data_IF_127248924308
#
_entry.id   IF_127248924308
#
_cell.length_a   1.000
_cell.length_b   1.000
_cell.length_c   1.000
_cell.angle_alpha   90.00
_cell.angle_beta   90.00
_cell.angle_gamma   90.00
#
_symmetry.space_group_name_H-M   'P 1'
#
loop_
_entity.id
_entity.type
_entity.pdbx_description
1 polymer ?
#
# COMPACT_ATOMS: atom_id res chain seq x y z
N UNK A 1 -25.14 -23.60 -64.82
CA UNK A 1 -25.47 -23.84 -63.51
C UNK A 1 -24.21 -24.20 -62.65
N UNK A 2 -23.51 -22.86 -62.65
CA UNK A 2 -21.94 -22.93 -61.43
C UNK A 2 -21.89 -22.08 -60.45
N UNK A 3 -22.88 -21.07 -60.19
CA UNK A 3 -22.76 -19.92 -59.32
C UNK A 3 -23.05 -19.98 -57.64
N UNK A 4 -24.58 -21.37 -57.75
CA UNK A 4 -24.69 -21.61 -56.57
C UNK A 4 -23.58 -21.57 -55.51
N UNK A 5 -23.02 -22.81 -55.77
CA UNK A 5 -21.99 -23.43 -55.10
C UNK A 5 -20.60 -22.79 -54.74
N UNK A 6 -20.04 -21.44 -55.55
CA UNK A 6 -18.97 -20.21 -55.22
C UNK A 6 -19.26 -19.64 -53.78
N UNK A 7 -20.97 -19.44 -53.88
CA UNK A 7 -21.94 -18.87 -52.59
C UNK A 7 -21.52 -19.70 -50.79
N UNK A 8 -22.15 -20.92 -51.51
CA UNK A 8 -21.94 -21.47 -50.45
C UNK A 8 -20.52 -21.78 -49.82
N UNK A 9 -19.30 -21.90 -50.62
CA UNK A 9 -18.36 -22.22 -49.80
C UNK A 9 -17.96 -20.30 -49.35
N UNK A 10 -17.78 -19.41 -49.71
CA UNK A 10 -17.79 -18.17 -48.89
C UNK A 10 -18.55 -18.43 -47.72
N UNK A 11 -19.79 -18.47 -47.55
CA UNK A 11 -20.40 -18.40 -46.60
C UNK A 11 -20.07 -19.52 -45.33
N UNK A 12 -19.22 -20.29 -45.60
CA UNK A 12 -18.41 -21.42 -44.54
C UNK A 12 -17.38 -20.61 -44.05
N UNK A 13 -16.52 -19.64 -44.83
CA UNK A 13 -15.13 -19.47 -44.32
C UNK A 13 -15.29 -17.92 -43.21
N UNK A 14 -16.89 -17.53 -43.09
CA UNK A 14 -17.29 -17.07 -41.65
C UNK A 14 -17.87 -17.44 -40.63
N UNK A 15 -17.58 -18.98 -40.82
CA UNK A 15 -17.75 -20.18 -39.55
C UNK A 15 -16.46 -20.15 -38.79
N UNK A 16 -14.99 -20.27 -38.89
CA UNK A 16 -14.51 -20.12 -38.70
C UNK A 16 -14.17 -19.30 -37.10
N UNK A 17 -14.73 -20.30 -35.83
CA UNK A 17 -14.36 -19.91 -34.48
C UNK A 17 -13.94 -18.78 -34.10
N UNK A 18 -14.53 -17.85 -33.83
CA UNK A 18 -13.97 -16.75 -32.74
C UNK A 18 -13.50 -18.14 -31.65
N UNK A 19 -12.41 -18.46 -31.47
CA UNK A 19 -11.36 -18.24 -30.66
C UNK A 19 -12.17 -18.08 -29.44
N UNK A 20 -13.08 -18.92 -28.69
CA UNK A 20 -13.06 -18.40 -26.94
C UNK A 20 -11.59 -18.04 -26.39
N UNK A 21 -10.58 -17.27 -26.62
CA UNK A 21 -9.24 -16.76 -25.77
C UNK A 21 -9.70 -17.23 -24.47
N UNK A 22 -10.16 -18.42 -23.77
CA UNK A 22 -9.87 -18.36 -22.80
C UNK A 22 -8.26 -18.52 -21.60
N UNK A 23 -8.58 -17.02 -21.80
CA UNK A 23 -7.40 -16.13 -20.71
C UNK A 23 -7.94 -17.23 -19.73
N UNK A 24 -7.25 -17.68 -18.90
CA UNK A 24 -6.85 -18.51 -17.80
C UNK A 24 -7.01 -17.06 -16.96
N UNK A 25 -8.27 -16.73 -16.22
CA UNK A 25 -8.44 -15.59 -15.80
C UNK A 25 -7.93 -15.71 -14.00
N UNK A 26 -7.21 -17.40 -13.71
CA UNK A 26 -7.28 -17.84 -12.20
C UNK A 26 -6.18 -17.09 -11.68
N UNK A 27 -6.50 -16.28 -10.88
CA UNK A 27 -5.16 -15.86 -9.14
C UNK A 27 -5.16 -17.28 -8.09
N UNK A 28 -3.81 -17.28 -7.89
CA UNK A 28 -4.10 -17.39 -6.81
C UNK A 28 -5.19 -17.00 -5.19
N UNK A 29 -5.84 -17.63 -4.72
CA UNK A 29 -6.82 -16.99 -3.55
C UNK A 29 -6.08 -16.53 -2.64
N UNK A 30 -6.08 -15.03 -2.15
CA UNK A 30 -5.46 -14.42 -1.61
C UNK A 30 -5.99 -13.44 0.03
N UNK A 31 -5.70 -13.94 1.04
CA UNK A 31 -6.30 -13.48 2.66
C UNK A 31 -5.21 -12.41 3.42
N UNK A 32 -5.18 -10.87 3.16
CA UNK A 32 -4.55 -10.02 4.00
C UNK A 32 -5.20 -9.57 4.94
N UNK A 33 -4.29 -8.63 5.91
CA UNK A 33 -4.40 -7.75 6.96
C UNK A 33 -4.38 -6.47 6.38
N UNK A 34 -5.36 -5.52 6.25
CA UNK A 34 -5.12 -4.37 5.77
C UNK A 34 -4.78 -3.25 6.49
N UNK A 35 -5.11 -3.54 7.83
CA UNK A 35 -4.01 -2.56 8.66
C UNK A 35 -2.82 -2.88 9.44
N UNK A 36 -1.94 -3.61 9.08
CA UNK A 36 -0.96 -4.11 10.10
C UNK A 36 -0.22 -2.97 11.04
N UNK A 37 0.34 -3.66 12.13
CA UNK A 37 1.11 -2.53 12.59
C UNK A 37 2.73 -3.29 12.95
N UNK A 38 3.47 -2.55 13.75
CA UNK A 38 4.79 -2.80 13.82
C UNK A 38 4.71 -3.31 15.50
N UNK A 39 4.48 -2.42 16.63
CA UNK A 39 4.03 -2.29 17.64
C UNK A 39 3.09 -2.19 18.40
N UNK A 40 2.41 -2.63 19.24
CA UNK A 40 1.39 -2.18 20.51
C UNK A 40 1.82 -1.98 22.19
N UNK A 41 1.65 -1.36 22.76
CA UNK A 41 1.76 -1.27 24.06
C UNK A 41 1.26 -2.13 24.99
N UNK A 42 1.66 -3.05 26.50
CA UNK A 42 1.49 -3.78 26.97
C UNK A 42 0.17 -2.97 27.97
N UNK A 43 -1.14 -3.64 28.00
CA UNK A 43 -2.57 -3.18 28.18
C UNK A 43 -3.45 -2.81 27.07
N UNK A 44 -3.41 -2.16 26.01
CA UNK A 44 -4.11 -2.03 24.88
C UNK A 44 -4.86 -3.07 24.32
N UNK A 45 -5.49 -2.80 23.31
CA UNK A 45 -6.32 -3.54 22.34
C UNK A 45 -6.44 -2.96 20.94
N UNK A 46 -6.17 -3.66 20.05
CA UNK A 46 -6.03 -3.06 18.66
C UNK A 46 -7.05 -4.07 17.65
N UNK A 47 -8.17 -3.73 16.99
CA UNK A 47 -8.87 -4.17 16.02
C UNK A 47 -8.51 -4.47 14.21
N UNK A 48 -7.58 -5.87 14.24
CA UNK A 48 -6.96 -6.19 12.90
C UNK A 48 -8.39 -6.44 12.05
N UNK A 49 -7.92 -5.59 10.66
CA UNK A 49 -8.83 -5.87 9.58
C UNK A 49 -8.77 -6.92 8.34
N UNK A 50 -9.07 -8.21 8.01
CA UNK A 50 -8.52 -8.86 7.02
C UNK A 50 -9.70 -8.57 5.63
N UNK A 51 -9.05 -8.93 4.81
CA UNK A 51 -10.01 -9.11 3.22
C UNK A 51 -9.36 -10.62 2.53
N UNK A 52 -10.56 -11.65 2.19
CA UNK A 52 -10.28 -12.46 1.31
C UNK A 52 -10.81 -12.03 -0.07
N UNK A 53 -9.88 -12.65 -1.12
CA UNK A 53 -9.58 -12.28 -2.35
C UNK A 53 -10.02 -14.05 -2.57
N UNK A 54 -10.85 -13.77 -3.87
CA UNK A 54 -11.48 -15.35 -4.27
C UNK A 54 -10.59 -15.68 -5.93
N UNK A 55 -10.92 -16.48 -6.15
CA UNK A 55 -9.95 -17.26 -7.76
C UNK A 55 -9.84 -16.35 -8.94
N UNK A 56 -10.52 -15.11 -8.82
CA UNK A 56 -11.15 -14.16 -9.81
C UNK A 56 -10.04 -12.67 -8.91
N UNK A 57 -9.72 -13.04 -8.33
CA UNK A 57 -9.47 -11.74 -7.51
C UNK A 57 -10.03 -10.54 -7.21
N UNK A 58 -11.89 -10.99 -6.93
CA UNK A 58 -12.85 -10.65 -6.52
C UNK A 58 -12.95 -10.59 -4.97
N UNK A 59 -13.01 -9.75 -4.69
CA UNK A 59 -13.12 -9.58 -3.00
C UNK A 59 -14.59 -10.34 -2.61
N UNK A 60 -14.56 -11.26 -1.76
CA UNK A 60 -15.18 -11.85 -1.10
C UNK A 60 -16.52 -11.53 0.13
N UNK A 61 -17.32 -11.07 0.44
CA UNK A 61 -18.44 -10.08 1.24
C UNK A 61 -18.57 -11.26 2.13
N UNK A 62 -18.35 -10.48 3.57
CA UNK A 62 -18.46 -11.46 4.97
C UNK A 62 -18.25 -12.70 4.37
N UNK A 63 -16.73 -13.05 4.75
CA UNK A 63 -15.93 -14.07 4.83
C UNK A 63 -16.31 -14.44 6.69
N UNK A 64 -16.70 -15.85 6.76
CA UNK A 64 -15.84 -16.41 7.82
C UNK A 64 -14.30 -16.47 8.58
N UNK A 65 -13.61 -15.64 9.01
CA UNK A 65 -12.47 -15.68 9.67
C UNK A 65 -12.75 -16.24 11.02
N UNK A 66 -10.95 -17.27 10.74
CA UNK A 66 -10.55 -17.82 12.34
C UNK A 66 -9.31 -16.95 12.80
N UNK A 67 -8.86 -16.49 13.61
CA UNK A 67 -7.91 -15.72 14.38
C UNK A 67 -7.26 -16.30 15.26
N UNK A 68 -5.82 -16.67 15.27
CA UNK A 68 -5.39 -17.23 16.79
C UNK A 68 -4.26 -16.29 16.96
N UNK A 69 -3.76 -16.16 17.61
CA UNK A 69 -2.45 -15.36 18.54
C UNK A 69 -1.28 -16.31 18.82
N UNK A 70 -0.03 -16.30 18.75
CA UNK A 70 1.06 -16.34 19.79
C UNK A 70 2.00 -15.53 19.91
N UNK A 71 2.53 -15.75 21.16
CA UNK A 71 2.01 -17.06 21.99
C UNK A 71 0.92 -16.29 22.68
N UNK A 72 -0.08 -17.12 22.99
CA UNK A 72 -1.06 -16.69 23.98
C UNK A 72 -0.88 -15.98 25.43
N UNK A 73 0.34 -16.47 26.33
CA UNK A 73 0.34 -15.29 27.19
C UNK A 73 0.42 -14.17 26.73
N UNK A 74 0.89 -13.95 25.83
CA UNK A 74 1.31 -12.21 25.71
C UNK A 74 0.22 -11.53 24.58
N UNK A 75 -0.92 -12.10 24.02
CA UNK A 75 -1.55 -11.82 23.30
C UNK A 75 -2.77 -12.24 23.30
N UNK A 76 -3.90 -12.02 23.85
CA UNK A 76 -5.33 -12.62 23.68
C UNK A 76 -5.99 -11.89 22.52
N UNK A 77 -6.77 -12.73 21.46
CA UNK A 77 -7.50 -12.70 20.27
C UNK A 77 -9.04 -13.18 20.31
N UNK A 78 -10.21 -11.85 19.87
CA UNK A 78 -11.12 -12.42 19.60
C UNK A 78 -11.42 -12.84 18.52
N UNK A 79 -12.50 -13.50 18.07
CA UNK A 79 -13.26 -13.78 16.72
C UNK A 79 -13.33 -12.66 15.70
N UNK A 80 -13.39 -12.02 16.19
CA UNK A 80 -13.96 -10.51 15.77
C UNK A 80 -12.38 -9.68 15.16
N UNK A 81 -11.17 -10.37 15.39
CA UNK A 81 -10.34 -9.91 15.21
C UNK A 81 -9.21 -8.90 16.10
N UNK A 82 -10.11 -8.67 17.44
CA UNK A 82 -9.46 -7.61 17.92
C UNK A 82 -8.75 -8.25 19.04
N UNK A 83 -7.51 -7.80 19.45
CA UNK A 83 -6.40 -8.46 20.11
C UNK A 83 -6.39 -7.42 21.34
N UNK A 84 -5.57 -8.03 22.53
CA UNK A 84 -5.43 -7.29 23.50
C UNK A 84 -3.90 -7.91 23.96
N UNK A 85 -3.08 -6.69 24.18
CA UNK A 85 -1.71 -6.78 24.50
C UNK A 85 -1.49 -7.36 26.07
N UNK A 86 -0.88 -8.86 26.38
CA UNK A 86 -0.93 -8.98 27.87
C UNK A 86 0.17 -8.69 28.11
N UNK A 87 1.54 -8.90 27.82
CA UNK A 87 2.90 -9.27 28.24
C UNK A 87 3.95 -8.84 27.04
N UNK A 88 4.87 -7.62 27.18
CA UNK A 88 6.11 -7.39 26.30
C UNK A 88 6.45 -8.65 25.86
N UNK A 89 6.83 -8.58 24.65
CA UNK A 89 7.76 -9.50 23.68
C UNK A 89 6.89 -9.94 22.09
N UNK A 90 8.05 -10.56 21.58
CA UNK A 90 7.39 -10.64 19.84
C UNK A 90 6.22 -11.89 19.86
N UNK A 91 5.22 -11.30 19.22
CA UNK A 91 3.98 -11.94 18.69
C UNK A 91 3.30 -12.51 17.64
N UNK A 92 2.88 -13.18 16.85
CA UNK A 92 2.18 -13.22 16.10
C UNK A 92 1.00 -13.53 15.79
N UNK A 93 0.36 -12.93 14.57
CA UNK A 93 -1.45 -13.33 14.27
C UNK A 93 -1.92 -14.07 13.43
N UNK A 94 -2.38 -14.60 13.16
CA UNK A 94 -2.98 -15.65 11.73
C UNK A 94 -4.29 -15.41 12.07
N UNK A 95 -4.67 -15.14 10.73
CA UNK A 95 -5.99 -15.31 10.36
C UNK A 95 -6.10 -16.10 9.18
N UNK A 96 -7.03 -17.18 9.36
CA UNK A 96 -7.31 -18.04 8.10
C UNK A 96 -9.09 -17.97 8.23
N UNK A 97 -9.21 -18.72 6.56
CA UNK A 97 -10.48 -18.59 6.12
C UNK A 97 -10.49 -19.64 5.06
N UNK A 98 -11.72 -20.31 5.19
CA UNK A 98 -11.76 -21.63 4.40
C UNK A 98 -12.45 -20.85 2.89
N UNK A 99 -11.70 -21.57 1.79
CA UNK A 99 -11.52 -21.00 0.20
C UNK A 99 -12.78 -21.88 -0.47
N UNK A 100 -13.07 -21.16 -1.23
CA UNK A 100 -14.28 -21.98 -2.02
C UNK A 100 -14.21 -23.21 -2.44
N UNK A 101 -12.78 -23.78 -2.72
CA UNK A 101 -12.47 -25.30 -3.19
C UNK A 101 -12.46 -25.98 -1.81
N UNK A 102 -12.56 -25.64 -0.66
CA UNK A 102 -12.66 -26.34 0.81
C UNK A 102 -10.70 -25.78 1.35
N UNK A 103 -9.80 -25.27 0.43
CA UNK A 103 -8.90 -25.41 1.21
C UNK A 103 -8.80 -23.92 2.80
N UNK A 104 -7.84 -24.48 3.06
CA UNK A 104 -7.87 -23.59 4.38
C UNK A 104 -6.33 -22.58 3.45
N UNK A 105 -7.31 -21.23 3.75
CA UNK A 105 -5.88 -19.88 3.45
C UNK A 105 -5.96 -19.24 4.93
N UNK A 106 -4.56 -19.14 4.57
CA UNK A 106 -4.09 -18.26 5.83
C UNK A 106 -2.95 -17.40 5.57
N UNK A 107 -3.01 -16.13 6.59
CA UNK A 107 -1.74 -15.02 6.66
C UNK A 107 -1.32 -14.77 7.97
N UNK A 108 -0.54 -14.21 8.30
CA UNK A 108 0.27 -14.23 9.61
C UNK A 108 1.28 -13.11 9.19
N UNK A 109 1.21 -12.30 10.56
CA UNK A 109 1.37 -10.60 10.91
C UNK A 109 2.30 -11.22 12.00
N UNK A 110 3.66 -10.52 11.99
CA UNK A 110 4.39 -10.54 13.12
C UNK A 110 4.43 -9.63 13.55
N UNK A 111 4.27 -8.70 14.97
CA UNK A 111 5.25 -7.44 15.36
C UNK A 111 4.94 -7.47 17.11
N UNK A 112 5.80 -6.66 17.83
CA UNK A 112 6.16 -6.44 19.38
C UNK A 112 5.01 -6.14 19.55
N UNK A 113 4.66 -6.47 21.34
CA UNK A 113 4.36 -5.96 22.51
C UNK A 113 5.41 -5.38 23.68
N UNK A 114 5.59 -3.42 23.44
CA UNK A 114 6.53 -3.05 24.13
C UNK A 114 5.82 -3.02 25.30
N UNK A 115 6.63 -2.80 26.46
CA UNK A 115 6.22 -3.05 28.22
C UNK A 115 5.86 -1.56 28.25
N UNK A 116 4.78 -1.20 29.63
CA UNK A 116 4.44 -0.37 30.34
C UNK A 116 5.67 0.78 30.55
N UNK A 117 5.81 2.34 30.12
CA UNK A 117 6.98 3.09 30.77
C UNK A 117 6.80 2.97 32.12
N UNK A 118 8.33 2.37 32.80
CA UNK A 118 8.57 2.38 34.27
C UNK A 118 8.56 4.07 34.84
N UNK A 119 7.37 4.27 35.35
CA UNK A 119 7.70 5.52 36.70
C UNK A 119 9.00 4.92 37.04
N UNK A 120 10.26 5.29 37.27
CA UNK A 120 11.39 5.38 38.11
C UNK A 120 11.30 6.18 39.26
N UNK A 121 10.24 5.99 40.12
CA UNK A 121 10.41 6.79 41.18
C UNK A 121 11.70 6.92 42.21
N UNK A 122 11.97 7.61 42.06
CA UNK A 122 13.69 8.51 42.46
C UNK A 122 13.03 8.40 43.60
N UNK A 123 13.66 7.50 44.52
CA UNK A 123 13.65 7.74 45.99
C UNK A 123 14.71 8.43 46.61
N UNK A 124 14.47 9.53 46.33
CA UNK A 124 15.41 9.96 47.13
C UNK A 124 15.44 10.11 48.82
N UNK A 125 16.32 9.06 48.94
CA UNK A 125 16.68 8.70 50.73
C UNK A 125 16.74 10.20 51.31
N UNK A 126 16.44 10.80 52.21
CA UNK A 126 16.88 12.19 53.25
C UNK A 126 17.77 11.59 53.74
N UNK A 127 19.09 12.00 53.61
CA UNK A 127 20.35 11.96 53.87
C UNK A 127 19.89 13.51 55.03
N UNK A 128 19.78 13.32 56.18
CA UNK A 128 19.93 14.22 57.14
C UNK A 128 21.34 14.76 57.27
N UNK A 129 21.68 15.75 56.55
CA UNK A 129 22.92 16.25 57.02
C UNK A 129 22.08 17.71 57.37
N UNK A 130 22.66 18.06 58.83
CA UNK A 130 22.41 19.67 59.70
C UNK A 130 23.10 20.17 59.12
N UNK A 131 22.47 21.36 58.25
CA UNK A 131 23.42 22.54 58.92
C UNK A 131 22.98 23.89 57.44
N UNK A 132 22.72 24.93 58.13
CA UNK A 132 22.00 26.24 57.32
C UNK A 132 21.94 27.07 56.05
N UNK A 133 20.59 27.24 56.35
CA UNK A 133 19.44 28.29 55.13
C UNK A 133 20.54 29.29 54.75
N UNK A 134 20.20 28.89 53.51
CA UNK A 134 20.47 30.21 52.28
C UNK A 134 19.63 30.32 51.38
N UNK A 135 18.36 31.38 51.57
CA UNK A 135 17.39 31.20 50.87
C UNK A 135 18.07 32.13 49.02
N UNK A 136 17.99 31.39 48.23
CA UNK A 136 18.21 31.78 46.61
C UNK A 136 16.46 31.64 46.32
N UNK A 137 16.11 32.72 45.96
CA UNK A 137 15.02 33.50 45.18
C UNK A 137 15.37 32.86 44.02
N UNK A 138 15.40 31.96 43.25
CA UNK A 138 15.31 32.17 41.78
C UNK A 138 13.72 32.59 40.90
N UNK A 139 13.47 33.70 40.67
CA UNK A 139 12.50 34.49 39.85
C UNK A 139 12.71 33.51 37.94
N UNK A 140 11.80 32.86 37.90
CA UNK A 140 11.75 32.30 36.09
C UNK A 140 10.76 33.80 35.60
N UNK A 141 11.86 34.22 34.66
CA UNK A 141 11.40 35.24 33.81
C UNK A 141 11.46 34.62 32.27
N UNK A 142 10.18 34.40 31.94
CA UNK A 142 9.13 33.85 30.75
C UNK A 142 9.62 34.98 29.86
N UNK A 143 10.51 34.86 28.55
CA UNK A 143 11.02 36.18 28.02
C UNK A 143 9.90 35.46 26.39
N UNK A 144 9.17 36.52 26.39
CA UNK A 144 8.34 36.28 24.99
C UNK A 144 9.12 37.16 24.08
N UNK A 145 9.86 36.96 22.78
CA UNK A 145 10.25 37.80 22.56
C UNK A 145 9.49 37.50 20.43
N UNK A 146 9.32 38.51 20.09
CA UNK A 146 8.07 38.66 18.75
C UNK A 146 9.55 39.23 17.44
N UNK A 147 9.40 39.35 16.67
CA UNK A 147 9.44 40.21 15.41
C UNK A 147 10.88 40.31 15.07
N UNK A 148 11.52 40.35 14.25
CA UNK A 148 12.56 41.66 13.16
C UNK A 148 12.83 40.57 11.87
N UNK A 149 12.82 41.35 10.76
CA UNK A 149 12.30 41.37 9.57
C UNK A 149 14.10 41.78 9.67
N UNK A 150 14.81 40.75 8.34
CA UNK A 150 15.63 42.46 7.58
C UNK A 150 16.10 41.12 6.46
N UNK A 151 16.25 41.80 5.44
CA UNK A 151 16.71 41.10 4.12
C UNK A 151 18.27 41.79 3.72
N UNK A 152 18.88 40.74 3.33
CA UNK A 152 20.30 41.43 2.34
C UNK A 152 20.61 39.79 1.54
N UNK A 153 20.50 40.11 -0.28
CA UNK A 153 21.18 40.20 -1.15
C UNK A 153 22.64 39.74 -1.15
N UNK A 154 23.06 38.87 -1.90
CA UNK A 154 24.02 38.84 -2.28
C UNK A 154 24.99 37.35 -3.16
N UNK A 155 25.01 37.43 -4.49
CA UNK A 155 25.32 36.99 -5.33
C UNK A 155 26.09 36.42 -5.72
N UNK A 156 26.62 35.40 -6.65
CA UNK A 156 27.82 34.81 -7.79
C UNK A 156 28.24 33.52 -6.68
N UNK A 157 28.74 32.73 -7.53
CA UNK A 157 29.17 32.26 -8.67
C UNK A 157 29.10 30.54 -8.93
N UNK A 158 29.12 30.55 -10.64
CA UNK A 158 29.39 29.25 -11.26
C UNK A 158 30.82 28.63 -10.49
N UNK A 159 30.50 27.08 -10.86
CA UNK A 159 31.69 26.47 -11.58
C UNK A 159 30.78 25.11 -12.04
N UNK A 160 30.86 25.10 -13.42
CA UNK A 160 30.91 23.67 -14.19
C UNK A 160 32.04 22.43 -14.09
N UNK A 161 31.63 21.12 -13.61
CA UNK A 161 32.75 20.64 -14.53
C UNK A 161 31.36 19.23 -14.90
N UNK A 162 31.27 18.58 -15.93
CA UNK A 162 31.94 17.50 -17.05
C UNK A 162 31.31 15.82 -16.28
N UNK A 163 30.20 15.32 -16.87
CA UNK A 163 30.56 13.96 -17.33
C UNK A 163 31.21 12.93 -16.85
N UNK A 164 30.29 11.96 -16.47
CA UNK A 164 30.80 10.67 -16.60
C UNK A 164 29.58 9.63 -17.12
N UNK A 165 29.13 9.11 -18.43
CA UNK A 165 28.29 8.36 -18.20
C UNK A 165 28.80 6.87 -17.54
N UNK A 166 28.08 5.83 -16.97
CA UNK A 166 27.76 4.63 -16.35
C UNK A 166 26.16 4.18 -16.73
N UNK A 167 26.42 2.96 -17.86
CA UNK A 167 25.45 2.50 -18.20
C UNK A 167 25.24 0.94 -16.76
N UNK A 168 24.23 1.55 -15.71
CA UNK A 168 23.95 0.09 -14.93
C UNK A 168 22.72 -0.54 -15.62
N UNK A 169 22.74 -1.82 -15.39
CA UNK A 169 21.63 -2.75 -15.30
C UNK A 169 20.94 -2.39 -14.99
N UNK A 170 19.33 -1.76 -14.99
CA UNK A 170 18.29 -1.75 -13.84
C UNK A 170 18.26 -3.31 -13.58
N UNK A 171 18.66 -3.88 -12.25
CA UNK A 171 17.50 -5.01 -11.44
C UNK A 171 16.53 -4.18 -10.73
N UNK A 172 14.63 -4.31 -10.67
CA UNK A 172 14.32 -3.58 -10.32
C UNK A 172 13.93 -3.85 -9.05
N UNK A 173 14.48 -3.48 -8.17
CA UNK A 173 14.35 -3.74 -6.62
C UNK A 173 13.26 -3.05 -5.97
N UNK A 174 12.33 -3.79 -5.34
CA UNK A 174 10.94 -3.32 -4.90
C UNK A 174 11.63 -2.85 -3.44
N UNK A 175 11.90 -1.82 -2.94
CA UNK A 175 12.35 -1.13 -1.98
C UNK A 175 11.25 -1.07 -0.87
N UNK A 176 10.55 -1.46 0.04
CA UNK A 176 10.11 -1.41 0.85
C UNK A 176 10.60 -0.94 1.78
N UNK A 177 10.36 0.53 1.98
CA UNK A 177 11.17 1.27 2.93
C UNK A 177 10.05 1.59 4.31
N UNK A 178 9.88 0.83 5.16
CA UNK A 178 9.09 1.63 6.76
C UNK A 178 9.56 2.50 7.17
N UNK A 179 9.21 3.45 7.63
CA UNK A 179 8.68 4.32 8.66
C UNK A 179 7.84 4.62 9.38
N UNK A 180 8.44 4.48 10.71
CA UNK A 180 7.47 4.65 11.83
C UNK A 180 7.11 5.93 12.03
N UNK A 181 5.92 6.24 12.42
CA UNK A 181 5.57 7.17 12.94
C UNK A 181 5.19 6.49 14.46
N UNK A 182 5.06 7.03 15.36
CA UNK A 182 4.31 6.92 16.86
C UNK A 182 3.18 7.96 17.18
N UNK A 183 2.09 7.36 17.08
CA UNK A 183 0.96 7.95 17.48
C UNK A 183 1.06 7.75 19.22
N UNK A 184 0.61 9.02 19.74
CA UNK A 184 1.29 9.38 21.04
C UNK A 184 0.23 8.26 22.16
N UNK A 185 -0.67 6.83 21.68
CA UNK A 185 -1.25 6.27 22.26
C UNK A 185 -0.74 5.13 22.45
N UNK A 186 0.33 4.74 22.06
CA UNK A 186 1.23 3.51 22.34
C UNK A 186 1.14 2.37 21.09
N UNK A 187 0.50 2.46 20.23
CA UNK A 187 0.19 1.59 18.88
C UNK A 187 0.95 2.61 17.73
N UNK A 188 2.15 1.17 17.46
CA UNK A 188 2.75 2.07 15.76
C UNK A 188 2.09 1.37 15.08
N UNK A 189 1.74 2.00 14.00
CA UNK A 189 0.85 1.75 12.63
C UNK A 189 2.30 1.20 11.73
N UNK A 190 1.83 0.18 10.94
CA UNK A 190 3.13 0.01 9.66
C UNK A 190 2.70 1.43 8.91
N UNK A 191 3.41 2.56 8.74
CA UNK A 191 3.71 3.38 7.82
C UNK A 191 4.00 2.67 6.03
N UNK A 192 3.13 1.94 5.72
CA UNK A 192 3.30 1.60 4.84
C UNK A 192 3.27 2.28 3.05
N UNK A 193 4.03 2.41 2.22
CA UNK A 193 3.86 2.78 0.68
C UNK A 193 4.76 1.64 -0.05
N UNK A 194 3.99 1.88 -1.35
CA UNK A 194 4.68 1.37 -2.55
C UNK A 194 4.78 1.88 -3.44
N UNK A 195 6.26 1.88 -3.78
CA UNK A 195 7.07 2.34 -4.96
C UNK A 195 7.38 1.52 -6.54
N UNK A 196 6.92 1.88 -7.37
CA UNK A 196 7.25 0.89 -8.95
C UNK A 196 7.39 1.83 -10.15
N UNK A 197 7.27 1.12 -11.20
CA UNK A 197 7.12 1.44 -12.43
C UNK A 197 6.30 0.84 -13.18
N UNK A 198 5.48 1.83 -13.55
CA UNK A 198 4.06 1.61 -14.61
C UNK A 198 4.69 0.48 -16.06
N UNK A 199 4.47 0.10 -16.86
CA UNK A 199 5.07 -0.83 -17.73
C UNK A 199 3.96 -0.99 -19.00
N UNK A 200 4.26 -0.80 -20.69
CA UNK A 200 3.19 -1.34 -21.73
C UNK A 200 3.65 -3.45 -21.18
N UNK A 201 2.18 -3.51 -21.91
CA UNK A 201 1.99 -5.20 -21.75
C UNK A 201 1.87 -5.15 -23.19
N UNK A 202 1.31 -3.96 -23.96
CA UNK A 202 0.78 -4.01 -25.46
C UNK A 202 1.88 -3.08 -26.56
N UNK A 203 1.44 -3.31 -27.33
CA UNK A 203 2.45 -2.34 -28.65
C UNK A 203 1.65 -0.59 -28.10
N UNK A 204 1.31 -0.32 -27.24
CA UNK A 204 0.67 1.39 -26.84
C UNK A 204 2.05 1.87 -25.98
N UNK A 205 2.22 3.13 -25.68
CA UNK A 205 3.36 3.63 -24.95
C UNK A 205 2.32 3.65 -23.59
N UNK A 206 3.05 3.25 -22.47
CA UNK A 206 3.21 3.20 -21.36
C UNK A 206 3.99 3.02 -20.44
N UNK A 207 4.38 4.30 -19.32
CA UNK A 207 5.43 4.09 -18.49
C UNK A 207 5.19 4.87 -17.31
N UNK A 208 5.78 4.76 -16.43
CA UNK A 208 6.05 6.23 -15.46
C UNK A 208 6.51 5.30 -14.13
N UNK A 209 6.83 5.89 -13.24
CA UNK A 209 7.30 5.71 -11.69
C UNK A 209 6.37 6.00 -11.41
N UNK A 210 5.38 5.48 -10.06
CA UNK A 210 4.61 5.71 -9.12
C UNK A 210 4.88 5.66 -7.59
N UNK A 211 4.54 6.25 -7.15
CA UNK A 211 4.04 5.74 -5.31
C UNK A 211 2.35 5.84 -4.99
N UNK A 212 2.28 4.53 -4.28
CA UNK A 212 1.41 4.59 -3.38
C UNK A 212 1.17 4.39 -2.22
N UNK A 213 0.48 5.37 -1.46
CA UNK A 213 0.58 6.05 -0.05
C UNK A 213 -0.77 5.94 0.60
N UNK A 214 -0.91 6.05 1.67
CA UNK A 214 -1.97 6.52 2.76
C UNK A 214 -1.44 7.79 3.69
N UNK A 215 -1.82 8.78 2.80
CA UNK A 215 -1.09 10.67 3.06
C UNK A 215 -1.63 10.97 4.63
N UNK A 216 -2.45 10.35 5.25
CA UNK A 216 -2.97 10.21 6.91
C UNK A 216 -4.67 10.86 6.21
N UNK A 217 -5.24 11.22 5.55
CA UNK A 217 -6.62 11.01 5.36
C UNK A 217 -6.98 9.91 4.03
N UNK A 218 -6.23 9.88 3.04
CA UNK A 218 -6.63 8.63 2.16
C UNK A 218 -5.80 8.19 1.32
N UNK A 219 -6.14 7.06 0.78
CA UNK A 219 -4.93 6.82 -0.24
C UNK A 219 -4.48 7.29 -1.41
N UNK A 220 -3.20 7.55 -1.72
CA UNK A 220 -2.88 8.22 -3.02
C UNK A 220 -2.05 7.68 -4.23
N UNK A 221 -2.58 8.11 -4.99
CA UNK A 221 -1.63 7.36 -6.08
C UNK A 221 -0.89 8.46 -7.53
N UNK A 222 0.21 8.48 -6.49
CA UNK A 222 1.33 9.60 -7.56
C UNK A 222 2.09 8.86 -8.30
N UNK A 223 2.39 9.26 -9.81
CA UNK A 223 2.32 9.51 -10.99
C UNK A 223 3.95 10.31 -11.16
N UNK A 224 4.92 9.80 -11.73
CA UNK A 224 5.88 11.16 -11.27
C UNK A 224 6.40 11.59 -12.94
N UNK A 225 7.28 12.28 -13.09
CA UNK A 225 7.33 13.17 -13.90
C UNK A 225 8.01 12.37 -15.52
N UNK A 226 8.28 11.02 -15.35
CA UNK A 226 8.76 10.91 -16.22
C UNK A 226 7.52 9.46 -16.71
N UNK A 227 6.56 9.76 -16.03
CA UNK A 227 5.09 9.09 -17.00
C UNK A 227 4.87 9.50 -18.73
N UNK A 228 4.19 8.41 -19.13
CA UNK A 228 3.89 8.77 -20.24
C UNK A 228 2.42 8.05 -21.03
N UNK A 229 1.62 8.21 -21.17
CA UNK A 229 0.66 7.32 -22.07
C UNK A 229 0.53 7.70 -23.20
N UNK A 230 0.14 6.78 -24.24
CA UNK A 230 -0.49 6.60 -25.55
C UNK A 230 -1.71 7.62 -26.17
N UNK A 231 -1.76 8.23 -26.28
CA UNK A 231 -2.98 9.84 -26.53
C UNK A 231 -3.74 9.19 -27.72
N UNK A 232 -3.04 8.09 -28.10
CA UNK A 232 -4.31 7.56 -29.62
C UNK A 232 -5.19 6.47 -28.64
N UNK A 233 -5.29 5.87 -27.91
CA UNK A 233 -6.29 5.60 -27.29
C UNK A 233 -7.48 6.15 -26.64
N UNK A 234 -9.03 5.67 -27.13
CA UNK A 234 -9.66 6.94 -26.86
C UNK A 234 -10.60 6.73 -25.54
N UNK A 235 -10.12 5.54 -24.97
CA UNK A 235 -10.92 5.18 -23.67
C UNK A 235 -9.92 4.67 -22.62
N UNK A 236 -8.54 5.17 -22.14
CA UNK A 236 -7.86 4.24 -21.46
C UNK A 236 -8.34 4.73 -20.22
N UNK A 237 -8.53 3.83 -18.91
CA UNK A 237 -9.07 3.54 -17.88
C UNK A 237 -8.02 3.11 -16.54
N UNK A 238 -8.02 3.84 -15.86
CA UNK A 238 -6.95 3.38 -14.37
C UNK A 238 -7.76 2.15 -13.79
N UNK A 239 -7.05 1.20 -13.23
CA UNK A 239 -7.66 0.85 -12.10
C UNK A 239 -6.99 -0.07 -11.21
N UNK A 240 -7.00 -0.24 -10.27
CA UNK A 240 -6.57 -1.49 -8.66
C UNK A 240 -7.31 -2.99 -9.02
N UNK A 241 -6.69 -3.89 -8.79
CA UNK A 241 -7.18 -5.32 -9.20
C UNK A 241 -6.19 -6.03 -8.58
N UNK A 242 -6.56 -7.01 -8.07
CA UNK A 242 -5.80 -8.68 -7.86
C UNK A 242 -5.95 -9.27 -9.27
N UNK A 243 -6.32 -9.49 -10.06
CA UNK A 243 -6.08 -9.78 -11.46
C UNK A 243 -5.40 -9.32 -12.57
N UNK A 244 -4.33 -9.25 -12.52
CA UNK A 244 -3.88 -8.19 -13.64
C UNK A 244 -3.95 -8.02 -15.16
N UNK A 245 -4.86 -9.47 -15.17
CA UNK A 245 -5.22 -9.84 -16.63
C UNK A 245 -6.69 -9.17 -17.54
N UNK A 246 -7.51 -8.78 -15.96
CA UNK A 246 -8.52 -8.22 -16.17
C UNK A 246 -9.23 -6.95 -15.22
N UNK A 247 -9.92 -6.06 -15.67
CA UNK A 247 -10.31 -5.29 -15.13
C UNK A 247 -11.69 -5.53 -13.80
N UNK A 248 -12.20 -6.89 -14.65
CA UNK A 248 -13.56 -7.37 -13.51
C UNK A 248 -12.85 -8.21 -11.99
N UNK A 249 -13.64 -7.76 -11.38
CA UNK A 249 -13.80 -7.28 -9.65
C UNK A 249 -12.49 -5.98 -8.79
N UNK A 250 -12.18 -5.45 -10.23
CA UNK A 250 -10.91 -4.21 -10.14
C UNK A 250 -11.73 -2.89 -9.43
N UNK A 251 -10.76 -1.95 -8.76
CA UNK A 251 -11.79 -0.65 -8.69
C UNK A 251 -11.24 0.38 -9.58
N UNK A 252 -12.27 1.07 -10.07
CA UNK A 252 -12.06 1.68 -11.40
C UNK A 252 -11.87 3.22 -10.80
N UNK A 253 -10.39 3.65 -10.71
CA UNK A 253 -9.72 4.90 -10.15
C UNK A 253 -10.33 5.90 -10.76
N UNK A 254 -10.10 5.69 -12.35
CA UNK A 254 -11.40 6.87 -13.26
C UNK A 254 -9.90 6.45 -14.74
N UNK A 255 -11.18 7.67 -15.76
CA UNK A 255 -10.24 7.58 -16.73
C UNK A 255 -9.28 8.73 -17.16
N UNK A 256 -7.84 8.11 -18.02
CA UNK A 256 -6.83 8.80 -18.16
C UNK A 256 -7.26 10.32 -18.60
N UNK A 257 -6.75 10.95 -18.13
CA UNK A 257 -6.87 12.59 -18.63
C UNK A 257 -5.55 13.63 -18.86
N UNK A 258 -4.55 12.90 -18.02
CA UNK A 258 -3.48 13.35 -17.94
C UNK A 258 -2.11 12.19 -18.79
N UNK A 259 -1.39 12.99 -19.79
CA UNK A 259 -1.26 11.60 -20.40
C UNK A 259 0.26 12.14 -20.38
N UNK A 260 0.59 12.41 -20.15
CA UNK A 260 2.70 13.04 -19.90
C UNK A 260 2.88 13.86 -18.02
N UNK A 261 3.42 13.70 -17.73
CA UNK A 261 4.50 14.44 -16.45
C UNK A 261 3.59 13.54 -15.19
N UNK A 262 3.81 14.25 -13.89
CA UNK A 262 3.66 13.88 -12.52
C UNK A 262 2.44 14.69 -12.19
N UNK A 263 1.22 13.70 -12.10
CA UNK A 263 0.16 13.84 -11.36
C UNK A 263 -0.56 13.00 -10.25
N UNK A 264 -1.54 12.89 -9.42
CA UNK A 264 -2.03 12.26 -8.52
C UNK A 264 -3.75 11.81 -8.66
N UNK A 265 -4.23 10.46 -8.42
CA UNK A 265 -5.67 10.03 -8.13
C UNK A 265 -5.74 9.77 -6.65
N UNK A 266 -6.57 10.94 -5.71
CA UNK A 266 -6.82 9.94 -4.40
C UNK A 266 -8.32 9.30 -4.77
N UNK A 267 -7.79 8.20 -3.47
CA UNK A 267 -9.08 7.04 -3.90
C UNK A 267 -9.72 7.29 -2.26
N UNK A 268 -10.44 6.49 -2.32
CA UNK A 268 -12.04 6.85 -1.25
C UNK A 268 -11.03 6.29 0.12
N UNK A 269 -11.81 6.85 1.24
CA UNK A 269 -11.58 6.14 2.29
C UNK A 269 -11.79 4.77 2.62
N UNK A 270 -12.44 4.24 1.69
CA UNK A 270 -13.18 2.97 1.99
C UNK A 270 -12.18 1.92 1.21
N UNK A 271 -10.88 2.26 0.81
CA UNK A 271 -9.82 1.63 -0.16
C UNK A 271 -8.83 1.62 0.75
N UNK A 272 -8.40 0.64 1.19
CA UNK A 272 -7.77 0.11 2.35
C UNK A 272 -5.77 0.10 1.32
N UNK A 273 -4.60 -0.06 1.68
CA UNK A 273 -3.39 0.35 1.25
C UNK A 273 -3.35 -1.20 0.08
N UNK A 274 -3.62 -2.38 1.24
CA UNK A 274 -3.24 -3.29 0.62
C UNK A 274 -4.51 -4.69 0.02
N UNK A 275 -5.45 -3.58 -0.25
CA UNK A 275 -6.80 -4.18 -0.62
C UNK A 275 -6.51 -4.61 -2.11
N UNK A 276 -5.82 -3.82 -2.61
CA UNK A 276 -5.04 -4.61 -4.35
C UNK A 276 -3.90 -4.64 -4.35
N UNK A 277 -3.46 -5.75 -5.35
CA UNK A 277 -2.10 -5.67 -5.78
C UNK A 277 -1.76 -5.47 -7.14
N UNK A 278 -2.32 -4.36 -8.01
CA UNK A 278 -1.88 -4.01 -9.17
C UNK A 278 -2.75 -2.92 -9.88
N UNK A 279 -1.56 -2.02 -10.14
CA UNK A 279 -2.34 -0.94 -10.96
C UNK A 279 -2.47 -1.73 -12.53
N UNK A 280 -3.57 -1.00 -13.07
CA UNK A 280 -4.03 -1.89 -14.47
C UNK A 280 -4.54 -0.66 -15.37
N UNK A 281 -3.93 -0.63 -16.56
CA UNK A 281 -4.35 0.00 -17.02
C UNK A 281 -4.71 -0.44 -18.69
N UNK A 282 -6.44 -0.01 -18.29
CA UNK A 282 -7.32 -0.79 -19.71
C UNK A 282 -7.94 0.29 -20.35
N UNK A 283 -7.90 -0.39 -22.05
CA UNK A 283 -8.49 0.44 -22.99
C UNK A 283 -9.87 -0.10 -23.30
N UNK A 284 -11.18 0.97 -22.39
CA UNK A 284 -12.63 0.02 -22.59
C UNK A 284 -13.07 -0.41 -23.59
N UNK A 285 -13.00 0.37 -24.86
CA UNK A 285 -13.95 0.29 -25.80
C UNK A 285 -13.18 -0.66 -26.94
N UNK A 286 -11.90 -1.18 -26.86
CA UNK A 286 -11.38 -2.36 -27.51
C UNK A 286 -11.13 -3.36 -26.55
N UNK A 287 -11.88 -2.99 -24.77
CA UNK A 287 -11.87 -4.14 -24.05
C UNK A 287 -9.99 -4.86 -23.97
N UNK A 288 -9.20 -3.69 -24.07
CA UNK A 288 -7.69 -4.47 -24.10
C UNK A 288 -6.89 -3.67 -22.83
N UNK A 289 -6.20 -4.57 -22.36
CA UNK A 289 -5.32 -4.10 -21.51
C UNK A 289 -3.79 -3.73 -21.99
N UNK A 290 -3.61 -2.52 -21.25
CA UNK A 290 -2.38 -1.59 -21.90
C UNK A 290 -1.10 -1.71 -20.73
N UNK A 291 -1.47 -1.90 -19.84
CA UNK A 291 -0.37 -2.24 -19.07
C UNK A 291 -0.41 -2.61 -17.39
N UNK A 292 0.54 -2.75 -16.93
CA UNK A 292 0.28 -2.75 -15.37
C UNK A 292 1.31 -2.02 -14.75
N UNK A 293 1.12 -2.05 -13.47
CA UNK A 293 2.11 -2.51 -12.34
C UNK A 293 2.03 -2.74 -11.26
N UNK A 294 3.16 -4.01 -10.52
CA UNK A 294 3.01 -4.56 -9.08
C UNK A 294 2.97 -3.53 -8.12
N UNK A 295 2.21 -3.11 -7.05
CA UNK A 295 2.20 -2.59 -5.98
C UNK A 295 3.27 -3.07 -4.50
N UNK A 296 2.86 -4.55 -4.27
CA UNK A 296 3.48 -5.35 -3.40
C UNK A 296 3.83 -7.03 -3.82
N UNK A 297 4.25 -7.65 -3.46
CA UNK A 297 4.36 -9.04 -3.56
C UNK A 297 4.03 -9.53 -2.37
N UNK A 298 3.41 -10.81 -2.24
CA UNK A 298 2.46 -11.40 -0.97
C UNK A 298 4.13 -12.14 -0.49
#
# INVERSE_FOLDING_TARGET
>A
MKRPLLLCFISLLFLQCIGEDFIDDYVEPNLRITNPIVSIREGLSYQFQARFFDESGTQVENPNFSWTATPPSALHISNDGTITALAAGEVSVEVSVLGLRGENIATALEFSVTPLPTVEVETTTPTTDTATSTIVTTTSTTTTETTGSSTETTTDTSSSTTDTTSSTTDTSTTTTDSSTSETDDGIVASEQFFEGQIRSTSSYLLQGNFRYEFDGQNIVLSLGENYRADTALPGLYVYLTNNPTTHSGGYEIGKVTVFEGAHQYNLPASIALMDYKYILYWCKPFSVKVGDALLFDD
#
